data_IF_843173047188
#
_entry.id   IF_843173047188
#
_cell.length_a   1.000
_cell.length_b   1.000
_cell.length_c   1.000
_cell.angle_alpha   90.00
_cell.angle_beta   90.00
_cell.angle_gamma   90.00
#
_symmetry.space_group_name_H-M   'P 1'
#
loop_
_entity.id
_entity.type
_entity.pdbx_description
1 polymer ?
#
# COMPACT_ATOMS: atom_id res chain seq x y z
N UNK A 1 11.51 -6.46 18.11
CA UNK A 1 11.79 -5.06 17.94
C UNK A 1 10.85 -4.31 17.14
N UNK A 2 9.84 -3.38 17.27
CA UNK A 2 8.91 -3.13 16.52
C UNK A 2 9.55 -2.39 14.99
N UNK A 3 8.57 -3.64 14.19
CA UNK A 3 8.88 -3.16 12.74
C UNK A 3 7.83 -1.63 12.49
N UNK A 4 8.52 -0.65 11.37
CA UNK A 4 7.87 0.44 10.84
C UNK A 4 7.13 -0.03 9.59
N UNK A 5 5.81 0.64 9.73
CA UNK A 5 5.32 -0.19 8.31
C UNK A 5 4.95 1.25 7.93
N UNK A 6 5.57 1.62 6.50
CA UNK A 6 5.64 2.76 5.24
C UNK A 6 3.64 2.42 4.81
N UNK A 7 2.75 2.95 5.29
CA UNK A 7 2.07 2.66 4.36
C UNK A 7 1.47 3.67 3.43
N UNK A 8 1.51 3.37 2.47
CA UNK A 8 0.95 3.68 1.12
C UNK A 8 -0.73 3.62 0.69
N UNK A 9 -1.22 4.44 0.77
CA UNK A 9 -2.95 4.73 -0.07
C UNK A 9 -2.98 5.35 -0.99
N UNK A 10 -3.49 4.88 -2.70
CA UNK A 10 -3.63 5.31 -3.88
C UNK A 10 -4.61 5.41 -4.07
N UNK A 11 -5.57 6.69 -3.04
CA UNK A 11 -6.42 7.47 -3.30
C UNK A 11 -6.39 8.82 -2.44
N UNK A 12 -6.79 9.63 -3.18
CA UNK A 12 -6.46 11.13 -2.20
C UNK A 12 -8.26 11.72 -2.34
N UNK A 13 -8.88 10.87 -2.21
CA UNK A 13 -10.42 11.34 -2.40
C UNK A 13 -10.75 11.46 -0.97
N UNK A 14 -11.55 11.83 -0.10
CA UNK A 14 -12.02 12.69 0.99
C UNK A 14 -12.64 11.63 1.69
N UNK A 15 -13.45 11.03 0.79
CA UNK A 15 -14.19 9.54 1.35
C UNK A 15 -13.84 8.34 1.13
N UNK A 16 -12.38 8.06 0.97
CA UNK A 16 -11.62 6.91 0.73
C UNK A 16 -11.90 6.21 0.74
N UNK A 17 -12.72 4.73 0.94
CA UNK A 17 -12.57 3.58 1.40
C UNK A 17 -11.33 2.97 1.51
N UNK A 18 -10.39 3.18 0.88
CA UNK A 18 -9.13 2.60 0.88
C UNK A 18 -7.90 3.46 1.71
N UNK A 19 -8.54 4.44 2.49
CA UNK A 19 -7.99 5.72 3.75
C UNK A 19 -9.19 4.19 5.17
N UNK A 20 -10.23 3.97 4.94
CA UNK A 20 -11.09 3.81 6.03
C UNK A 20 -9.74 2.21 6.27
N UNK A 21 -9.76 1.58 5.00
CA UNK A 21 -9.20 0.07 5.57
C UNK A 21 -7.81 0.05 5.77
N UNK A 22 -7.35 0.83 5.27
CA UNK A 22 -5.68 1.15 6.06
C UNK A 22 -5.89 1.91 7.70
N UNK A 23 -6.68 2.51 7.65
CA UNK A 23 -6.56 3.24 9.29
C UNK A 23 -7.37 1.64 9.67
N UNK A 24 -8.38 1.04 9.28
CA UNK A 24 -8.79 -0.24 10.15
C UNK A 24 -7.45 -1.46 10.55
N UNK A 25 -6.90 -1.78 9.57
CA UNK A 25 -5.74 -2.40 9.64
C UNK A 25 -5.07 -1.86 10.90
N UNK A 26 -4.43 -0.81 10.78
CA UNK A 26 -3.01 -0.32 11.75
C UNK A 26 -4.35 -0.65 12.77
N UNK A 27 -5.33 -0.57 13.30
CA UNK A 27 -5.79 -0.32 14.25
C UNK A 27 -5.95 -1.58 15.28
N UNK A 28 -6.61 -2.65 13.97
CA UNK A 28 -6.62 -4.50 14.69
C UNK A 28 -4.99 -5.09 14.67
N UNK A 29 -3.93 -4.20 13.85
CA UNK A 29 -2.89 -4.87 13.86
C UNK A 29 -2.49 -5.51 15.32
N UNK A 30 -1.71 -6.47 15.39
CA UNK A 30 -0.91 -7.23 16.28
C UNK A 30 0.28 -6.14 16.61
N UNK A 31 0.61 -6.38 18.08
CA UNK A 31 1.97 -5.66 18.70
C UNK A 31 2.92 -5.92 17.94
N UNK A 32 4.28 -5.01 17.77
CA UNK A 32 5.14 -5.19 17.35
C UNK A 32 5.12 -4.15 15.90
N UNK A 33 4.30 -3.58 15.41
CA UNK A 33 3.84 -2.71 14.06
C UNK A 33 3.75 -1.54 14.90
N UNK A 34 4.35 -0.70 13.55
CA UNK A 34 3.80 1.00 13.81
C UNK A 34 3.82 1.38 12.73
N UNK A 35 2.98 2.05 12.16
CA UNK A 35 2.69 2.54 10.93
C UNK A 35 2.40 3.99 11.22
N UNK A 36 3.00 4.36 9.49
CA UNK A 36 3.67 5.57 9.00
C UNK A 36 2.65 5.54 7.90
N UNK A 37 1.65 6.65 7.91
CA UNK A 37 0.92 6.71 6.44
C UNK A 37 1.51 7.96 5.78
N UNK A 38 2.32 7.81 4.77
CA UNK A 38 3.16 8.16 4.06
C UNK A 38 2.17 9.20 2.57
N UNK A 39 2.47 10.22 2.88
CA UNK A 39 2.02 11.10 2.18
C UNK A 39 2.24 11.06 0.84
N UNK A 40 1.45 10.09 -0.37
CA UNK A 40 1.79 10.24 -2.03
C UNK A 40 0.87 11.30 -2.78
N UNK A 41 -0.34 11.47 -2.47
CA UNK A 41 -0.88 12.63 -3.10
C UNK A 41 -0.37 13.65 -3.94
N UNK A 42 0.59 14.32 -3.26
CA UNK A 42 1.12 15.43 -3.48
C UNK A 42 2.47 15.51 -4.31
N UNK A 43 2.79 13.92 -4.72
CA UNK A 43 4.05 13.74 -5.52
C UNK A 43 3.59 14.10 -7.14
N UNK A 44 4.74 15.21 -7.52
CA UNK A 44 4.60 15.11 -8.83
C UNK A 44 4.66 13.81 -9.96
N UNK A 45 3.92 14.07 -11.05
CA UNK A 45 4.30 12.55 -12.00
C UNK A 45 5.73 12.24 -12.07
N UNK A 46 6.14 11.22 -11.84
CA UNK A 46 7.80 10.81 -12.22
C UNK A 46 8.04 10.78 -14.07
N UNK A 47 9.17 11.67 -13.95
CA UNK A 47 9.96 12.11 -15.41
C UNK A 47 11.31 11.36 -15.15
N UNK A 48 12.20 10.88 -15.71
CA UNK A 48 13.24 10.68 -15.98
C UNK A 48 14.16 11.52 -15.96
N UNK A 49 13.96 13.10 -16.21
CA UNK A 49 14.50 14.45 -16.13
C UNK A 49 14.40 14.66 -14.55
N UNK A 50 13.78 14.31 -13.82
CA UNK A 50 13.24 14.41 -12.47
C UNK A 50 14.57 14.09 -11.63
N UNK A 51 15.50 12.69 -11.94
CA UNK A 51 16.01 12.10 -11.33
C UNK A 51 17.45 13.21 -10.72
N UNK A 52 17.55 14.15 -11.47
CA UNK A 52 18.85 15.17 -11.16
C UNK A 52 18.37 16.53 -10.41
N UNK A 53 17.26 16.78 -9.80
CA UNK A 53 16.02 17.55 -9.52
C UNK A 53 16.19 17.28 -7.85
N UNK A 54 15.82 18.33 -7.31
CA UNK A 54 16.02 18.55 -5.97
C UNK A 54 14.14 18.69 -6.07
N UNK A 55 13.44 18.16 -5.82
CA UNK A 55 12.05 18.00 -5.88
C UNK A 55 11.80 18.09 -4.26
N UNK A 56 11.30 18.56 -3.34
CA UNK A 56 10.94 18.32 -1.84
C UNK A 56 10.34 17.30 -1.25
N UNK A 57 9.09 17.34 -2.40
CA UNK A 57 8.07 16.03 -1.64
C UNK A 57 8.71 14.12 -2.34
N UNK A 58 9.64 14.34 -3.23
CA UNK A 58 10.01 13.34 -3.30
C UNK A 58 11.32 13.35 -2.48
N UNK A 59 12.03 14.38 -1.99
CA UNK A 59 13.13 13.86 -0.73
C UNK A 59 12.33 13.43 0.12
N UNK A 60 11.09 14.20 0.99
CA UNK A 60 10.75 13.75 2.27
C UNK A 60 10.28 12.22 1.79
N UNK A 61 9.40 11.88 0.70
CA UNK A 61 8.84 10.77 0.20
C UNK A 61 9.69 9.53 0.46
N UNK A 62 10.70 9.77 -0.16
CA UNK A 62 12.04 8.43 -0.22
C UNK A 62 12.83 8.93 1.17
N UNK A 63 12.79 9.63 1.99
CA UNK A 63 13.25 9.40 3.32
C UNK A 63 12.67 8.97 4.48
N UNK A 64 11.12 9.07 4.03
CA UNK A 64 10.20 8.19 4.83
C UNK A 64 9.93 7.28 4.44
N UNK A 65 9.93 6.79 3.08
CA UNK A 65 10.54 4.84 2.64
C UNK A 65 12.06 4.25 2.91
N UNK A 66 13.13 5.11 3.29
CA UNK A 66 14.39 4.89 3.66
C UNK A 66 14.29 4.07 4.93
N UNK A 67 13.52 4.75 6.18
CA UNK A 67 13.31 4.59 7.82
C UNK A 67 12.15 3.77 7.65
N UNK A 68 11.39 3.05 6.86
CA UNK A 68 10.72 1.95 7.27
C UNK A 68 11.50 0.65 7.06
N UNK A 69 11.05 -0.22 8.11
CA UNK A 69 11.29 -1.91 7.76
C UNK A 69 10.44 -2.60 7.18
N UNK A 70 8.96 -2.08 6.17
CA UNK A 70 8.49 -3.07 5.36
C UNK A 70 7.36 -1.86 4.83
N UNK A 71 6.84 -2.31 3.43
CA UNK A 71 5.35 -1.31 3.11
C UNK A 71 3.85 -2.18 3.20
N UNK A 72 3.09 -1.54 3.13
CA UNK A 72 2.06 -1.73 3.15
C UNK A 72 1.26 -0.73 1.80
N UNK A 73 0.96 -1.70 0.75
CA UNK A 73 0.43 -1.08 -0.42
C UNK A 73 -1.23 -1.13 -0.04
N UNK A 74 -1.80 0.09 -0.44
CA UNK A 74 -3.05 -0.09 -0.54
C UNK A 74 -3.82 0.68 -1.34
N UNK A 75 -4.45 0.15 -2.37
CA UNK A 75 -4.41 0.41 -3.72
C UNK A 75 -6.66 0.14 -4.38
N UNK A 76 -7.02 1.27 -4.72
CA UNK A 76 -8.24 0.87 -5.24
C UNK A 76 -8.23 0.24 -6.75
N UNK A 77 -8.55 -0.01 -7.01
CA UNK A 77 -8.90 -0.79 -8.86
C UNK A 77 -9.74 0.33 -9.33
N UNK A 78 -9.25 1.00 -10.06
CA UNK A 78 -9.13 1.53 -11.47
C UNK A 78 -8.72 0.90 -13.20
N UNK A 79 -10.21 1.10 -13.65
CA UNK A 79 -9.79 0.22 -14.92
C UNK A 79 -9.35 -0.78 -14.83
N UNK A 80 -9.22 -1.55 -13.95
CA UNK A 80 -8.51 -2.99 -13.81
C UNK A 80 -7.03 -3.04 -14.06
N UNK A 81 -6.58 -2.28 -13.38
CA UNK A 81 -4.99 -1.95 -12.82
C UNK A 81 -5.01 -0.73 -11.55
N UNK A 82 -4.41 -1.31 -10.66
CA UNK A 82 -3.49 -0.07 -9.61
C UNK A 82 -3.68 1.03 -9.53
N UNK A 83 -3.56 2.31 -8.63
CA UNK A 83 -3.44 3.61 -8.99
C UNK A 83 -2.65 4.30 -9.52
N UNK A 84 -2.77 5.01 -10.52
CA UNK A 84 -1.67 5.86 -10.74
C UNK A 84 -0.79 6.47 -9.64
N UNK A 85 -1.60 6.80 -8.57
CA UNK A 85 -0.75 7.22 -7.44
C UNK A 85 0.12 6.54 -6.59
N UNK A 86 -0.12 4.77 -7.09
CA UNK A 86 1.11 3.44 -6.05
C UNK A 86 2.13 3.49 -7.06
N UNK A 87 1.80 3.41 -8.80
CA UNK A 87 2.77 3.58 -9.64
C UNK A 87 3.34 4.51 -9.50
N UNK A 88 3.05 6.13 -9.49
CA UNK A 88 4.08 7.12 -9.08
C UNK A 88 5.04 7.11 -8.50
N UNK A 89 4.20 6.49 -7.16
CA UNK A 89 5.10 6.43 -5.75
C UNK A 89 6.25 5.62 -5.98
N UNK A 90 5.79 3.93 -6.63
CA UNK A 90 6.85 3.35 -6.68
C UNK A 90 8.16 3.77 -7.65
N UNK A 91 7.88 4.35 -8.69
CA UNK A 91 8.47 5.09 -9.61
C UNK A 91 9.90 5.89 -8.83
N UNK A 92 9.18 6.77 -8.24
CA UNK A 92 9.85 8.13 -7.79
C UNK A 92 11.22 7.08 -6.41
N UNK A 93 10.92 6.04 -5.75
CA UNK A 93 11.05 5.06 -4.97
C UNK A 93 12.24 4.43 -5.26
N UNK A 94 12.13 4.05 -6.42
CA UNK A 94 12.82 3.06 -7.31
C UNK A 94 13.90 3.65 -7.88
N UNK A 95 14.19 5.40 -8.24
CA UNK A 95 14.88 6.27 -8.66
C UNK A 95 15.92 7.22 -7.34
N UNK A 96 16.71 7.72 -8.38
CA UNK A 96 17.83 7.59 -8.93
C UNK A 96 18.22 6.37 -9.19
N UNK A 97 18.89 5.64 -10.53
CA UNK A 97 18.84 4.78 -10.86
C UNK A 97 20.22 3.75 -9.56
N UNK A 98 20.10 2.78 -9.05
CA UNK A 98 20.63 2.53 -8.32
C UNK A 98 20.69 2.75 -7.34
N UNK A 99 19.38 3.47 -6.89
CA UNK A 99 19.18 3.58 -5.40
C UNK A 99 17.93 3.55 -5.22
N UNK A 100 17.62 2.45 -5.49
CA UNK A 100 15.88 2.08 -5.07
C UNK A 100 16.08 1.81 -3.61
N UNK A 101 14.73 1.99 -2.93
CA UNK A 101 14.26 2.45 -1.69
C UNK A 101 13.46 1.17 -1.58
N UNK A 102 13.36 0.05 -2.48
CA UNK A 102 12.55 -0.74 -2.34
C UNK A 102 12.94 -1.92 -2.60
N UNK A 103 14.42 -2.60 -2.68
CA UNK A 103 15.26 -4.11 -3.26
C UNK A 103 15.16 -4.66 -1.38
N UNK A 104 14.62 -5.79 -1.31
CA UNK A 104 14.37 -6.39 -0.13
C UNK A 104 13.63 -5.57 0.66
N UNK A 105 12.64 -4.93 0.31
CA UNK A 105 11.63 -4.06 1.58
C UNK A 105 10.39 -5.56 1.61
N UNK A 106 10.18 -6.00 2.42
CA UNK A 106 8.89 -6.81 2.33
C UNK A 106 7.37 -6.29 2.38
N UNK A 107 6.86 -6.25 1.23
CA UNK A 107 5.06 -5.94 0.82
C UNK A 107 4.20 -6.19 1.15
N UNK A 108 3.11 -6.01 1.80
CA UNK A 108 1.90 -6.40 1.81
C UNK A 108 0.87 -5.62 0.83
N UNK A 109 -0.02 -6.26 0.43
CA UNK A 109 -0.98 -5.67 -0.67
C UNK A 109 -2.56 -5.55 -0.43
N UNK A 110 -3.07 -4.84 -0.20
CA UNK A 110 -4.50 -4.67 -0.03
C UNK A 110 -5.25 -3.94 -1.43
N UNK A 111 -5.84 -4.58 -1.84
CA UNK A 111 -7.04 -4.08 -3.04
C UNK A 111 -8.79 -3.67 -2.91
N UNK A 112 -8.93 -2.72 -3.15
CA UNK A 112 -10.09 -2.08 -3.25
C UNK A 112 -10.92 -2.12 -4.22
N UNK A 113 -12.20 -2.64 -4.54
CA UNK A 113 -13.12 -2.79 -5.86
C UNK A 113 -14.49 -3.12 -5.64
N UNK A 114 -15.36 -2.42 -6.55
CA UNK A 114 -16.97 -2.20 -6.45
C UNK A 114 -17.59 -3.65 -6.50
N UNK A 115 -16.91 -4.70 -7.21
CA UNK A 115 -17.28 -5.87 -7.49
C UNK A 115 -16.90 -6.58 -6.39
N UNK A 116 -17.40 -8.00 -6.29
CA UNK A 116 -17.20 -8.98 -5.68
C UNK A 116 -15.20 -9.34 -5.51
N UNK A 117 -14.95 -9.55 -6.62
CA UNK A 117 -13.67 -9.72 -6.52
C UNK A 117 -12.47 -9.01 -5.96
N UNK A 118 -13.07 -7.45 -5.37
CA UNK A 118 -12.26 -7.12 -4.59
C UNK A 118 -11.39 -6.17 -5.14
N UNK A 119 -11.11 -6.04 -6.27
CA UNK A 119 -9.80 -5.41 -6.83
C UNK A 119 -8.60 -6.01 -7.39
N UNK A 120 -8.88 -8.17 -7.49
CA UNK A 120 -8.01 -9.13 -7.50
C UNK A 120 -6.86 -8.26 -8.93
N UNK A 121 -7.47 -7.69 -9.73
CA UNK A 121 -6.38 -7.82 -11.24
C UNK A 121 -5.32 -6.13 -10.79
N UNK A 122 -5.99 -5.13 -10.25
CA UNK A 122 -5.19 -4.31 -9.55
C UNK A 122 -3.84 -4.96 -8.49
N UNK A 123 -3.96 -5.99 -7.60
CA UNK A 123 -4.04 -6.84 -6.57
C UNK A 123 -2.22 -7.54 -7.64
N UNK A 124 -2.86 -8.17 -8.72
CA UNK A 124 -2.04 -8.96 -9.13
C UNK A 124 -0.83 -8.53 -10.28
N UNK A 125 -1.52 -6.98 -10.86
CA UNK A 125 -0.66 -6.18 -11.12
C UNK A 125 0.28 -5.75 -10.90
N UNK A 126 -0.20 -5.39 -9.24
CA UNK A 126 1.05 -4.75 -8.48
C UNK A 126 1.95 -5.41 -7.72
N UNK A 127 1.31 -6.86 -7.08
CA UNK A 127 2.62 -8.28 -7.22
C UNK A 127 3.62 -8.06 -8.25
N UNK A 128 3.21 -8.04 -9.66
CA UNK A 128 4.09 -8.22 -11.25
C UNK A 128 5.31 -7.40 -11.01
N UNK A 129 4.79 -5.80 -10.71
CA UNK A 129 5.22 -4.65 -10.13
C UNK A 129 6.86 -5.13 -9.31
N UNK A 130 5.87 -5.08 -8.20
CA UNK A 130 6.80 -5.59 -6.93
C UNK A 130 7.94 -6.61 -7.42
N UNK A 131 7.98 -7.08 -8.47
CA UNK A 131 8.71 -8.63 -8.72
C UNK A 131 9.90 -8.08 -9.91
N UNK A 132 9.71 -6.52 -10.08
CA UNK A 132 10.38 -6.36 -11.35
C UNK A 132 11.55 -5.85 -10.76
N UNK A 133 12.77 -6.19 -11.22
CA UNK A 133 14.19 -6.00 -10.82
C UNK A 133 14.32 -4.93 -10.60
N UNK A 134 14.06 -3.58 -10.62
CA UNK A 134 14.28 -2.42 -9.82
C UNK A 134 13.25 -2.09 -8.87
N UNK A 135 12.83 -3.13 -8.60
CA UNK A 135 11.21 -2.68 -7.10
C UNK A 135 11.86 -3.80 -6.30
N UNK A 136 11.89 -4.72 -6.74
CA UNK A 136 12.38 -6.68 -5.95
C UNK A 136 11.84 -6.34 -4.53
N UNK A 137 10.65 -5.98 -4.01
CA UNK A 137 10.06 -6.12 -2.84
C UNK A 137 9.17 -7.78 -2.88
N UNK A 138 10.11 -8.14 -1.59
CA UNK A 138 9.34 -9.77 -1.41
C UNK A 138 7.81 -9.25 -1.22
N UNK A 139 6.92 -9.98 -1.51
CA UNK A 139 5.86 -9.72 -1.38
C UNK A 139 4.81 -10.85 -0.58
N UNK A 140 3.88 -10.30 0.63
CA UNK A 140 3.37 -11.60 1.44
C UNK A 140 2.42 -12.22 0.28
N UNK A 141 2.50 -13.49 0.68
CA UNK A 141 1.88 -14.83 -0.03
C UNK A 141 0.22 -14.15 -0.80
N UNK A 142 -0.84 -13.84 0.57
CA UNK A 142 -1.94 -13.34 0.21
C UNK A 142 -2.11 -11.92 0.22
N UNK A 143 -2.75 -11.48 -0.60
CA UNK A 143 -3.28 -9.93 -0.47
C UNK A 143 -4.86 -10.18 -0.11
N UNK A 144 -5.29 -8.84 0.56
CA UNK A 144 -6.61 -8.70 1.09
C UNK A 144 -7.16 -8.38 -0.33
N UNK A 145 -8.41 -8.76 -0.51
CA UNK A 145 -9.01 -8.02 -1.68
C UNK A 145 -11.03 -7.99 -1.38
N UNK A 146 -10.72 -6.12 -0.58
CA UNK A 146 -12.11 -6.23 -0.27
C UNK A 146 -12.93 -5.56 -1.60
N UNK A 147 -14.19 -6.95 -1.56
CA UNK A 147 -15.08 -6.26 -2.50
C UNK A 147 -16.36 -5.72 -2.00
N UNK A 148 -17.38 -5.41 -3.15
CA UNK A 148 -19.02 -5.17 -2.83
C UNK A 148 -18.64 -3.93 -1.73
N UNK A 149 -17.82 -2.66 -1.92
CA UNK A 149 -17.58 -1.67 -1.30
C UNK A 149 -18.58 -1.09 -0.97
N UNK A 150 -19.29 -0.63 -1.54
CA UNK A 150 -20.56 0.02 -1.79
C UNK A 150 -22.13 -0.58 -1.54
N UNK A 151 -21.70 -1.90 -0.83
CA UNK A 151 -22.89 -2.92 -0.33
C UNK A 151 -22.68 -2.75 0.87
N UNK A 152 -22.70 -1.76 1.96
CA UNK A 152 -22.42 -2.38 3.01
C UNK A 152 -20.95 -2.42 3.94
N UNK A 153 -20.05 -2.43 3.19
CA UNK A 153 -19.04 -2.49 3.97
C UNK A 153 -18.24 -1.62 4.94
N UNK A 154 -18.84 -0.15 4.65
CA UNK A 154 -18.59 0.82 5.53
C UNK A 154 -20.05 1.13 5.84
N UNK A 155 -20.12 1.36 6.88
CA UNK A 155 -20.84 2.29 7.82
C UNK A 155 -20.97 3.77 7.69
N UNK A 156 -21.92 4.34 8.46
CA UNK A 156 -22.08 5.55 8.50
C UNK A 156 -20.86 6.71 8.75
N UNK A 157 -20.47 5.95 9.95
CA UNK A 157 -19.22 7.05 10.66
C UNK A 157 -18.16 6.61 9.46
N UNK A 158 -17.96 6.30 8.85
CA UNK A 158 -16.84 6.01 8.44
C UNK A 158 -15.80 4.60 8.63
N UNK A 159 -16.36 3.91 9.59
CA UNK A 159 -15.85 2.59 10.31
C UNK A 159 -16.51 1.17 8.85
N UNK A 160 -15.31 0.27 9.31
CA UNK A 160 -15.73 -1.26 8.58
C UNK A 160 -16.73 -2.36 9.46
N UNK A 161 -18.11 -2.35 8.86
CA UNK A 161 -19.44 -2.97 9.62
C UNK A 161 -19.36 -4.50 8.95
N UNK A 162 -18.96 -4.41 8.05
CA UNK A 162 -18.83 -6.05 7.54
C UNK A 162 -17.77 -7.40 8.12
N UNK A 163 -18.83 -8.39 8.72
CA UNK A 163 -17.97 -9.11 9.83
C UNK A 163 -16.62 -9.83 8.44
N UNK A 164 -17.27 -10.69 7.68
CA UNK A 164 -16.57 -11.08 6.61
C UNK A 164 -15.46 -9.97 5.98
N UNK A 165 -15.61 -8.69 5.82
CA UNK A 165 -14.08 -7.72 5.81
C UNK A 165 -13.59 -7.73 6.88
N UNK A 166 -14.08 -7.86 8.27
CA UNK A 166 -13.27 -7.43 9.25
C UNK A 166 -12.39 -9.01 9.99
N UNK A 167 -12.72 -9.54 9.39
CA UNK A 167 -12.34 -11.21 9.58
C UNK A 167 -11.08 -11.33 8.85
N UNK A 168 -11.54 -11.03 7.49
CA UNK A 168 -10.45 -10.96 6.14
C UNK A 168 -9.04 -10.15 6.61
N UNK A 169 -9.11 -8.96 7.04
CA UNK A 169 -8.48 -7.98 6.88
C UNK A 169 -7.67 -8.18 8.75
N UNK A 170 -8.32 -8.64 9.15
CA UNK A 170 -7.63 -9.12 10.46
C UNK A 170 -6.87 -10.65 10.21
N UNK A 171 -6.93 -11.33 9.88
CA UNK A 171 -6.22 -12.42 8.78
C UNK A 171 -4.96 -12.11 8.08
N UNK A 172 -5.33 -11.37 7.01
CA UNK A 172 -4.37 -10.62 6.60
C UNK A 172 -3.21 -9.68 7.34
N UNK A 173 -3.67 -8.72 8.39
CA UNK A 173 -2.70 -8.28 9.17
C UNK A 173 -1.88 -9.06 9.75
N UNK A 174 -2.71 -10.50 10.68
CA UNK A 174 -1.82 -11.05 11.26
C UNK A 174 -0.65 -11.85 10.39
N UNK A 175 -0.59 -12.38 9.60
CA UNK A 175 -0.48 -12.94 8.19
C UNK A 175 1.13 -12.08 7.65
N UNK A 176 0.59 -10.82 7.45
CA UNK A 176 1.53 -9.76 7.37
C UNK A 176 2.85 -9.61 8.04
N UNK A 177 2.09 -9.61 9.48
CA UNK A 177 3.22 -8.97 10.80
C UNK A 177 4.01 -10.51 10.64
N UNK A 178 3.43 -11.63 10.63
CA UNK A 178 4.28 -12.85 10.48
C UNK A 178 5.45 -12.91 9.49
N UNK A 179 5.08 -12.41 8.10
CA UNK A 179 5.59 -12.45 6.80
C UNK A 179 6.84 -11.55 7.25
N UNK A 180 6.45 -9.78 7.82
CA UNK A 180 7.61 -8.89 8.03
C UNK A 180 8.75 -9.02 8.82
N UNK A 181 8.51 -10.57 10.17
CA UNK A 181 9.13 -10.28 11.35
C UNK A 181 10.19 -11.84 10.89
N UNK A 182 10.08 -11.95 9.29
CA UNK A 182 10.95 -12.88 8.88
C UNK A 182 12.36 -12.08 8.32
N UNK A 183 12.13 -10.94 7.98
CA UNK A 183 13.54 -10.04 7.64
C UNK A 183 13.68 -8.77 8.53
#
# INVERSE_FOLDING_TARGET
MTKKIAVLVGSGSQTSISQIVAHHLAKVAPTGLTFNFVQIADLPLYDRDSDNQEIASYQRFRAEIATSDAVLLITPEHNASFSAMIKNAIDIGSRPMGQSLWIGKPAGIVSIGAGAAGGVRAADQLRTVCSGSFVNMPTAPFAANVGGVFNGVVGENGEIVSEPVKNMLAGFIESYAAFVNRF
#
